data_IF_972475255886
#
_entry.id   IF_972475255886
#
_cell.length_a   1.000
_cell.length_b   1.000
_cell.length_c   1.000
_cell.angle_alpha   90.00
_cell.angle_beta   90.00
_cell.angle_gamma   90.00
#
_symmetry.space_group_name_H-M   'P 1'
#
loop_
_entity.id
_entity.type
_entity.pdbx_description
1 polymer ?
#
# COMPACT_ATOMS: atom_id res chain seq x y z
N UNK A 1 6.80 1.02 -13.50
CA UNK A 1 6.06 2.44 -14.27
C UNK A 1 5.98 3.10 -13.12
N UNK A 2 5.24 3.11 -12.56
CA UNK A 2 5.02 4.51 -11.51
C UNK A 2 6.35 5.37 -10.71
N UNK A 3 7.46 5.11 -11.09
CA UNK A 3 8.77 5.28 -10.77
C UNK A 3 8.66 6.39 -11.60
N UNK A 4 8.86 5.97 -12.72
CA UNK A 4 9.41 7.05 -14.28
C UNK A 4 8.18 8.27 -14.55
N UNK A 5 7.20 8.79 -14.39
CA UNK A 5 6.19 9.50 -14.59
C UNK A 5 6.44 10.37 -13.88
N UNK A 6 6.97 12.29 -14.49
CA UNK A 6 7.58 13.51 -14.05
C UNK A 6 6.13 13.68 -13.39
N UNK A 7 5.13 13.37 -14.27
CA UNK A 7 3.52 13.59 -13.42
C UNK A 7 3.16 12.92 -12.53
N UNK A 8 2.89 13.82 -11.29
CA UNK A 8 2.44 12.41 -9.56
C UNK A 8 1.27 12.17 -10.28
N UNK A 9 0.64 12.57 -10.91
CA UNK A 9 -1.07 12.23 -11.32
C UNK A 9 -0.62 10.84 -11.59
N UNK A 10 -0.06 10.87 -12.65
CA UNK A 10 -0.22 9.40 -13.69
C UNK A 10 0.89 8.68 -12.99
N UNK A 11 1.72 8.77 -11.78
CA UNK A 11 2.59 8.07 -11.13
C UNK A 11 1.16 7.25 -10.16
N UNK A 12 0.25 8.13 -9.85
CA UNK A 12 -0.83 7.68 -8.83
C UNK A 12 -1.66 6.28 -9.70
N UNK A 13 -2.00 7.10 -10.96
CA UNK A 13 -3.04 6.23 -11.97
C UNK A 13 -1.88 4.72 -12.17
N UNK A 14 -0.81 4.93 -12.12
CA UNK A 14 0.03 3.61 -12.44
C UNK A 14 -0.14 2.88 -11.58
N UNK A 15 0.39 3.12 -9.97
CA UNK A 15 0.36 2.86 -9.17
C UNK A 15 -0.95 1.99 -8.49
N UNK A 16 -2.52 2.46 -8.88
CA UNK A 16 -3.98 2.13 -8.61
C UNK A 16 -3.71 0.63 -9.80
N UNK A 17 -3.67 0.68 -11.19
CA UNK A 17 -3.43 -0.47 -11.85
C UNK A 17 -2.76 -1.34 -11.61
N UNK A 18 -1.76 -1.20 -10.72
CA UNK A 18 -0.78 -2.11 -10.28
C UNK A 18 -1.49 -2.82 -9.09
N UNK A 19 -2.35 -2.31 -8.12
CA UNK A 19 -3.12 -3.00 -7.22
C UNK A 19 -3.88 -3.76 -7.52
N UNK A 20 -4.96 -3.37 -9.25
CA UNK A 20 -5.75 -3.83 -9.32
C UNK A 20 -5.41 -5.42 -10.36
N UNK A 21 -3.73 -5.13 -10.57
CA UNK A 21 -3.51 -6.06 -11.01
C UNK A 21 -3.04 -7.22 -10.02
N UNK A 22 -2.50 -6.73 -8.92
CA UNK A 22 -1.88 -7.53 -7.57
C UNK A 22 -3.29 -7.90 -7.38
N UNK A 23 -4.62 -7.44 -6.79
CA UNK A 23 -6.22 -8.18 -6.79
C UNK A 23 -6.00 -9.51 -7.59
N UNK A 24 -5.99 -9.13 -9.11
CA UNK A 24 -6.52 -10.19 -10.06
C UNK A 24 -5.01 -11.20 -9.73
N UNK A 25 -3.97 -11.16 -9.24
CA UNK A 25 -3.06 -11.90 -8.46
C UNK A 25 -3.60 -12.58 -7.59
N UNK A 26 -3.94 -12.08 -6.39
CA UNK A 26 -4.78 -12.83 -5.18
C UNK A 26 -6.17 -13.71 -6.02
N UNK A 27 -7.03 -13.41 -6.53
CA UNK A 27 -7.71 -14.53 -7.03
C UNK A 27 -7.10 -15.57 -7.67
N UNK A 28 -5.98 -15.59 -8.34
CA UNK A 28 -5.47 -16.31 -9.16
C UNK A 28 -4.74 -17.07 -7.98
N UNK A 29 -4.36 -16.98 -7.17
CA UNK A 29 -3.63 -17.87 -5.79
C UNK A 29 -4.84 -18.36 -4.84
N UNK A 30 -6.30 -18.27 -5.19
CA UNK A 30 -7.53 -18.74 -4.05
C UNK A 30 -7.27 -17.76 -3.12
N UNK A 31 -7.02 -16.68 -3.40
CA UNK A 31 -7.14 -15.54 -2.07
C UNK A 31 -8.17 -14.13 -2.22
N UNK A 32 -9.86 -15.01 -2.29
CA UNK A 32 -10.44 -14.03 -2.65
C UNK A 32 -10.73 -13.07 -1.51
N UNK A 33 -10.70 -13.50 -0.40
CA UNK A 33 -10.69 -12.42 0.44
C UNK A 33 -9.72 -11.01 0.49
N UNK A 34 -7.96 -11.48 0.73
CA UNK A 34 -7.93 -10.65 0.47
C UNK A 34 -7.68 -10.17 -1.20
N UNK A 35 -8.25 -10.60 -2.20
CA UNK A 35 -8.42 -9.72 -3.39
C UNK A 35 -9.32 -8.60 -3.84
N UNK A 36 -10.85 -8.95 -2.91
CA UNK A 36 -11.29 -7.97 -2.81
C UNK A 36 -10.56 -7.11 -1.69
N UNK A 37 -10.10 -7.06 -0.23
CA UNK A 37 -9.75 -6.25 0.48
C UNK A 37 -8.73 -5.15 -0.19
N UNK A 38 -7.89 -6.02 -0.76
CA UNK A 38 -6.84 -5.01 -1.69
C UNK A 38 -7.43 -3.83 -2.69
N UNK A 39 -8.76 -4.49 -3.63
CA UNK A 39 -8.88 -3.69 -4.62
C UNK A 39 -9.80 -2.76 -3.97
N UNK A 40 -10.62 -3.05 -2.91
CA UNK A 40 -11.45 -1.90 -2.33
C UNK A 40 -10.90 -0.89 -1.44
N UNK A 41 -9.79 -1.04 -0.57
CA UNK A 41 -8.69 -0.42 0.41
C UNK A 41 -7.52 0.01 -0.07
N UNK A 42 -6.95 -0.62 -0.59
CA UNK A 42 -6.04 -0.43 -1.74
C UNK A 42 -6.32 0.34 -3.01
N UNK A 43 -6.83 -0.16 -3.98
CA UNK A 43 -7.20 0.86 -4.94
C UNK A 43 -8.13 1.70 -4.92
N UNK A 44 -9.26 1.22 -4.12
CA UNK A 44 -10.09 2.05 -4.10
C UNK A 44 -10.46 3.44 -3.12
N UNK A 45 -9.84 3.14 -2.25
CA UNK A 45 -9.12 4.15 -1.16
C UNK A 45 -7.98 4.78 -1.04
N UNK A 46 -6.86 3.83 -0.96
CA UNK A 46 -5.39 4.61 -0.66
C UNK A 46 -5.67 5.25 -2.40
N UNK A 47 -5.42 5.00 -2.72
CA UNK A 47 -5.01 4.94 -4.57
C UNK A 47 -5.70 6.42 -5.04
N UNK A 48 -7.27 6.65 -4.46
CA UNK A 48 -7.99 7.94 -4.43
C UNK A 48 -7.67 9.02 -3.39
N UNK A 49 -7.53 8.65 -2.34
CA UNK A 49 -7.24 9.25 -1.77
C UNK A 49 -5.82 9.96 -1.54
N UNK A 50 -4.51 9.37 -2.74
CA UNK A 50 -3.54 10.12 -3.24
C UNK A 50 -4.02 10.92 -4.45
N UNK A 51 -4.48 10.41 -5.26
CA UNK A 51 -4.78 11.35 -6.45
C UNK A 51 -5.70 12.04 -5.99
N UNK A 52 -6.59 12.60 -5.39
CA UNK A 52 -7.02 13.43 -5.08
C UNK A 52 -6.02 14.43 -4.07
N UNK A 53 -5.35 13.77 -3.17
CA UNK A 53 -4.39 14.94 -2.63
C UNK A 53 -3.64 15.43 -3.79
N UNK A 54 -2.68 14.63 -4.33
CA UNK A 54 -2.40 15.47 -5.72
C UNK A 54 -3.44 16.24 -6.55
N UNK A 55 -4.39 16.39 -6.39
CA UNK A 55 -5.21 17.27 -7.13
C UNK A 55 -5.95 18.64 -6.84
N UNK A 56 -5.71 18.11 -5.11
CA UNK A 56 -5.77 19.54 -3.92
C UNK A 56 -4.07 20.36 -4.04
N UNK A 57 -3.24 19.35 -4.27
CA UNK A 57 -1.78 20.22 -4.21
C UNK A 57 -1.39 20.72 -5.26
N UNK A 58 -0.75 22.00 -4.90
CA UNK A 58 -0.36 23.08 -6.16
C UNK A 58 1.01 22.83 -5.86
N UNK A 59 1.90 21.62 -6.30
CA UNK A 59 3.12 21.93 -6.12
C UNK A 59 3.50 21.29 -7.69
N UNK A 60 4.78 22.71 -7.92
CA UNK A 60 5.56 21.95 -9.03
C UNK A 60 6.38 20.75 -8.93
N UNK A 61 6.65 20.37 -10.01
CA UNK A 61 7.67 19.46 -10.26
C UNK A 61 9.18 19.40 -10.02
N UNK A 62 9.46 18.81 -9.11
CA UNK A 62 11.12 18.90 -8.81
C UNK A 62 11.72 17.54 -9.78
N UNK A 63 12.62 18.02 -10.79
CA UNK A 63 13.19 16.96 -11.39
C UNK A 63 14.30 16.25 -10.70
N UNK A 64 14.55 14.90 -10.47
CA UNK A 64 14.33 14.01 -10.22
C UNK A 64 16.16 13.92 -10.64
N UNK A 65 17.40 14.25 -9.75
CA UNK A 65 18.49 13.57 -10.08
C UNK A 65 19.21 12.38 -10.27
N UNK A 66 19.81 12.46 -12.06
CA UNK A 66 19.94 11.09 -12.51
C UNK A 66 20.60 10.17 -11.34
N UNK A 67 21.28 10.69 -9.78
CA UNK A 67 22.32 9.45 -9.31
C UNK A 67 21.48 8.82 -8.42
N UNK A 68 19.94 9.61 -7.85
CA UNK A 68 19.02 8.76 -7.39
C UNK A 68 18.62 7.53 -8.12
N UNK A 69 18.49 7.61 -9.27
CA UNK A 69 18.03 6.17 -10.48
C UNK A 69 19.16 5.15 -10.58
N UNK A 70 19.98 5.56 -10.44
CA UNK A 70 20.96 4.26 -10.31
C UNK A 70 21.39 3.71 -8.82
N UNK A 71 21.37 5.17 -7.98
CA UNK A 71 20.70 3.91 -6.63
C UNK A 71 20.15 2.86 -6.42
N UNK A 72 18.58 3.73 -6.62
CA UNK A 72 17.06 2.86 -6.51
C UNK A 72 17.28 2.00 -7.43
N UNK A 73 17.94 1.81 -8.29
CA UNK A 73 17.89 0.17 -9.76
C UNK A 73 18.67 -0.70 -8.92
N UNK A 74 20.17 -0.10 -8.17
CA UNK A 74 21.00 -0.92 -7.67
C UNK A 74 20.44 -1.66 -6.04
N UNK A 75 19.63 -1.11 -5.54
CA UNK A 75 18.56 -1.57 -4.33
C UNK A 75 17.96 -2.50 -4.78
N UNK A 76 16.95 -2.10 -6.00
CA UNK A 76 15.85 -2.96 -6.74
C UNK A 76 16.44 -4.31 -7.00
N UNK A 77 17.63 -4.02 -7.38
CA UNK A 77 18.45 -5.81 -7.70
C UNK A 77 18.82 -6.10 -6.45
N UNK A 78 19.88 -5.58 -4.94
CA UNK A 78 19.84 -6.49 -4.32
C UNK A 78 18.31 -6.75 -3.32
N UNK A 79 17.71 -6.44 -3.83
CA UNK A 79 16.67 -7.04 -3.21
C UNK A 79 15.72 -8.00 -3.66
N UNK A 80 15.75 -8.43 -5.20
CA UNK A 80 15.04 -9.13 -6.29
C UNK A 80 16.09 -10.58 -6.32
N UNK A 81 18.01 -10.27 -6.22
CA UNK A 81 18.18 -11.65 -6.31
C UNK A 81 18.12 -12.31 -5.22
N UNK A 82 18.02 -11.85 -3.88
CA UNK A 82 17.75 -12.85 -2.77
C UNK A 82 16.60 -14.02 -2.77
N UNK A 83 15.67 -12.87 -3.40
CA UNK A 83 14.23 -13.93 -3.64
C UNK A 83 14.31 -14.68 -4.56
N UNK A 84 14.77 -15.00 -5.91
CA UNK A 84 15.30 -16.05 -6.52
C UNK A 84 15.88 -17.25 -6.30
N UNK A 85 16.93 -16.47 -5.52
CA UNK A 85 18.49 -17.87 -5.16
C UNK A 85 17.76 -18.37 -3.95
N UNK A 86 16.90 -17.82 -3.11
CA UNK A 86 16.52 -18.49 -1.84
C UNK A 86 15.73 -19.33 -2.76
N UNK A 87 15.73 -20.84 -2.47
CA UNK A 87 14.84 -22.17 -2.70
C UNK A 87 14.19 -21.78 -1.17
N UNK A 88 13.11 -20.71 -1.24
CA UNK A 88 12.33 -21.22 -0.42
C UNK A 88 11.07 -22.61 -0.41
N UNK A 89 11.57 -23.03 0.45
CA UNK A 89 10.74 -24.73 0.55
C UNK A 89 8.91 -24.20 0.57
N UNK A 90 8.23 -24.08 -0.62
CA UNK A 90 7.10 -23.82 -0.78
C UNK A 90 6.15 -24.62 -0.01
N UNK A 91 5.81 -24.19 1.49
CA UNK A 91 4.89 -24.81 2.47
C UNK A 91 4.07 -24.20 1.30
N UNK A 92 3.07 -25.06 0.70
CA UNK A 92 1.85 -24.77 0.07
C UNK A 92 0.66 -24.99 1.54
N UNK A 93 0.29 -24.18 2.24
CA UNK A 93 -0.61 -24.14 3.16
C UNK A 93 -1.69 -24.99 2.60
N UNK A 94 -1.38 -26.72 2.23
CA UNK A 94 -2.57 -27.44 2.16
C UNK A 94 -2.78 -28.00 3.69
N UNK A 95 -3.33 -26.59 4.58
CA UNK A 95 -3.70 -27.25 5.81
C UNK A 95 -5.05 -27.04 5.24
N UNK A 96 -5.98 -28.46 5.24
CA UNK A 96 -6.76 -29.04 5.77
C UNK A 96 -7.47 -28.55 6.82
N UNK A 97 -7.48 -27.67 7.40
CA UNK A 97 -7.67 -27.01 8.36
C UNK A 97 -9.62 -25.90 8.32
N UNK A 98 -10.89 -26.93 8.42
CA UNK A 98 -11.99 -26.29 7.83
C UNK A 98 -12.10 -25.32 9.24
N UNK A 99 -10.87 -24.74 9.44
CA UNK A 99 -11.02 -23.29 9.91
C UNK A 99 -11.27 -22.02 8.89
N UNK A 100 -12.34 -21.34 9.53
CA UNK A 100 -13.09 -20.05 8.36
C UNK A 100 -12.12 -19.46 8.69
N UNK A 101 -11.94 -18.68 7.82
CA UNK A 101 -10.53 -17.62 7.78
C UNK A 101 -10.93 -16.42 9.04
N UNK A 102 -12.61 -16.32 9.09
CA UNK A 102 -12.38 -15.50 10.66
C UNK A 102 -12.18 -16.26 11.73
N UNK A 103 -12.12 -17.21 11.53
CA UNK A 103 -11.78 -18.00 12.87
C UNK A 103 -10.68 -17.93 13.08
N UNK A 104 -9.49 -17.94 12.17
CA UNK A 104 -7.85 -18.10 12.02
C UNK A 104 -7.57 -16.85 12.62
N UNK A 105 -8.30 -15.44 12.24
CA UNK A 105 -8.06 -14.49 11.90
C UNK A 105 -8.24 -13.97 13.42
N UNK A 106 -9.09 -14.35 14.23
CA UNK A 106 -9.41 -14.06 15.92
C UNK A 106 -8.82 -15.03 16.66
N UNK A 107 -8.69 -16.12 16.20
CA UNK A 107 -7.53 -17.20 17.03
C UNK A 107 -6.22 -16.87 16.99
N UNK A 108 -5.65 -16.14 15.92
CA UNK A 108 -4.31 -16.32 16.09
C UNK A 108 -3.56 -14.62 15.17
N UNK A 109 -4.48 -13.81 15.43
CA UNK A 109 -4.19 -12.57 15.42
C UNK A 109 -5.05 -11.40 15.66
N UNK A 110 -5.88 -12.03 16.83
CA UNK A 110 -6.48 -10.62 17.61
C UNK A 110 -5.78 -9.71 18.28
N UNK A 111 -4.73 -10.14 18.76
CA UNK A 111 -3.96 -8.73 19.18
C UNK A 111 -3.11 -7.81 18.40
N UNK A 112 -2.70 -8.70 16.72
CA UNK A 112 -2.04 -7.61 15.72
C UNK A 112 -3.41 -6.87 15.22
N UNK A 113 -4.94 -7.14 15.30
CA UNK A 113 -6.00 -6.03 15.02
C UNK A 113 -6.44 -5.27 15.49
N UNK A 114 -6.24 -5.39 17.06
CA UNK A 114 -6.62 -4.28 18.19
C UNK A 114 -5.47 -3.78 17.99
N UNK A 115 -4.28 -4.31 17.63
CA UNK A 115 -2.99 -3.02 17.95
C UNK A 115 -3.15 -1.94 16.89
N UNK A 116 -3.39 -2.84 15.21
CA UNK A 116 -3.25 -2.28 14.42
C UNK A 116 -4.71 -1.14 14.23
N UNK A 117 -5.67 -1.62 14.89
CA UNK A 117 -6.88 -0.56 15.21
C UNK A 117 -6.68 0.92 15.68
N UNK A 118 -5.64 0.77 17.34
CA UNK A 118 -4.89 1.63 18.01
C UNK A 118 -3.72 2.83 16.85
N UNK A 119 -3.38 2.19 16.23
CA UNK A 119 -2.32 2.59 14.95
C UNK A 119 -3.24 3.50 13.90
N UNK A 120 -4.47 3.23 13.62
CA UNK A 120 -5.47 3.83 12.55
C UNK A 120 -6.03 4.73 13.50
N UNK A 121 -6.07 4.89 15.11
CA UNK A 121 -6.83 5.51 15.42
C UNK A 121 -6.17 6.70 15.67
N UNK A 122 -4.87 6.43 15.68
CA UNK A 122 -3.69 7.59 15.98
C UNK A 122 -3.41 8.14 14.92
N UNK A 123 -3.09 7.83 14.09
CA UNK A 123 -3.29 8.72 13.03
C UNK A 123 -4.33 9.33 12.29
N UNK A 124 -5.66 9.09 12.48
CA UNK A 124 -6.47 10.11 12.33
C UNK A 124 -7.23 10.51 13.11
N UNK A 125 -6.32 11.08 14.53
CA UNK A 125 -6.51 11.97 15.70
C UNK A 125 -5.40 13.04 15.38
N UNK A 126 -4.14 12.31 14.40
CA UNK A 126 -2.72 12.87 13.63
C UNK A 126 -3.70 14.01 13.11
N UNK A 127 -4.18 13.54 12.10
CA UNK A 127 -4.01 14.03 10.94
C UNK A 127 -5.27 15.29 10.85
N UNK A 128 -6.47 14.91 11.84
CA UNK A 128 -7.45 15.86 12.32
C UNK A 128 -6.66 16.86 13.15
N UNK A 129 -5.75 16.58 14.06
CA UNK A 129 -5.58 17.78 14.02
C UNK A 129 -4.46 18.60 13.82
N UNK A 130 -3.72 18.23 12.94
CA UNK A 130 -3.05 19.09 11.39
C UNK A 130 -3.97 19.69 11.05
N UNK A 131 -4.88 19.08 10.60
CA UNK A 131 -6.38 20.26 9.84
C UNK A 131 -7.11 21.65 10.40
N UNK A 132 -7.26 20.77 11.67
CA UNK A 132 -7.50 21.74 12.82
C UNK A 132 -6.73 23.08 12.72
N UNK A 133 -5.01 22.84 13.29
CA UNK A 133 -4.38 23.85 13.22
C UNK A 133 -3.95 24.38 12.23
N UNK A 134 -3.94 23.99 11.33
CA UNK A 134 -3.83 24.79 9.75
C UNK A 134 -4.86 25.93 9.34
N UNK A 135 -6.49 25.28 10.00
CA UNK A 135 -7.56 26.05 9.76
C UNK A 135 -7.77 27.47 10.88
N UNK A 136 -6.57 27.48 12.08
CA UNK A 136 -6.84 28.37 12.91
C UNK A 136 -5.73 29.61 12.77
N UNK A 137 -4.55 28.84 11.61
CA UNK A 137 -3.32 29.62 11.51
C UNK A 137 -4.12 30.96 9.80
N UNK A 138 -4.93 30.29 9.15
CA UNK A 138 -5.48 30.94 8.02
C UNK A 138 -6.94 32.05 8.29
N UNK A 139 -6.96 32.43 9.63
CA UNK A 139 -8.18 32.78 10.35
C UNK A 139 -7.17 34.30 11.02
N UNK A 140 -6.09 34.58 10.36
CA UNK A 140 -5.31 36.09 11.03
C UNK A 140 -5.46 36.98 9.93
#
# INVERSE_FOLDING_TARGET
MALHLENIAHAVISFAVALVALSALYFYVEAPFAAIFQLVVGAGTIAVFLLAGEMLSSKGEKAQRLGSKLAGAAFALLISVPSILLDLEKQTFAGTNNLSFYSALWESRAADIVGQGVVILTLAIGAAMVLKRGRKQGKV
#
